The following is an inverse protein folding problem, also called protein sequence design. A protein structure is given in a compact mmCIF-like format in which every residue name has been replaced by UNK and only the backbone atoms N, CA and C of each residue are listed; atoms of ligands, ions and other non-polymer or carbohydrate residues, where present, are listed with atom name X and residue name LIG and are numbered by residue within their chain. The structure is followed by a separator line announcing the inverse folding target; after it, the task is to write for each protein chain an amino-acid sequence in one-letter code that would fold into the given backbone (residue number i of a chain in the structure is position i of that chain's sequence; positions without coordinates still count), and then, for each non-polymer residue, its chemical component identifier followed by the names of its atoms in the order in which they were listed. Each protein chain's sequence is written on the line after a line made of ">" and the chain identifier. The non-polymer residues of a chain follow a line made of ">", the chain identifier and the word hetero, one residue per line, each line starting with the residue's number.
data_IF_458810767967
#
_entry.id   IF_458810767967
#
_cell.length_a   1.000
_cell.length_b   1.000
_cell.length_c   1.000
_cell.angle_alpha   90.00
_cell.angle_beta   90.00
_cell.angle_gamma   90.00
#
_symmetry.space_group_name_H-M   'P 1'
#
loop_
_entity.id
_entity.type
_entity.pdbx_description
1 polymer ?
#
# COMPACT_ATOMS: atom_id res chain seq x y z
N UNK A 1 1.05 -4.74 6.02
CA UNK A 1 2.10 -5.75 5.35
C UNK A 1 3.57 -4.86 4.82
N UNK A 2 4.47 -5.46 4.49
CA UNK A 2 5.35 -4.60 4.32
C UNK A 2 5.91 -5.51 3.16
N UNK A 3 6.69 -4.82 2.18
CA UNK A 3 7.50 -5.76 0.73
C UNK A 3 8.63 -4.80 0.66
N UNK A 4 9.40 -6.15 -0.06
CA UNK A 4 10.77 -5.54 -0.61
C UNK A 4 11.10 -4.93 -1.94
N UNK A 5 11.78 -3.02 -1.90
CA UNK A 5 11.89 -3.05 -3.20
C UNK A 5 13.21 -2.96 -3.60
N UNK A 6 13.60 -2.16 -2.41
CA UNK A 6 15.50 -1.87 -2.75
C UNK A 6 16.48 -2.94 -2.72
N UNK A 7 16.83 -3.28 -4.08
CA UNK A 7 17.61 -4.72 -3.58
C UNK A 7 17.30 -5.54 -4.18
N UNK A 8 16.05 -5.64 -5.08
CA UNK A 8 15.08 -6.63 -5.74
C UNK A 8 15.07 -6.80 -7.23
N UNK A 9 15.66 -7.84 -7.27
CA UNK A 9 15.93 -8.04 -9.20
C UNK A 9 16.25 -6.87 -9.91
N UNK A 10 17.80 -6.41 -9.73
CA UNK A 10 18.23 -5.42 -9.76
C UNK A 10 17.82 -3.58 -9.75
N UNK A 11 17.17 -4.10 -8.64
CA UNK A 11 16.39 -2.26 -8.46
C UNK A 11 17.44 -2.07 -7.10
N UNK A 12 18.20 -0.87 -7.78
CA UNK A 12 19.73 -0.02 -6.25
C UNK A 12 19.13 -0.50 -4.81
N UNK A 13 19.47 -0.68 -4.19
CA UNK A 13 19.33 -0.80 -2.95
C UNK A 13 18.68 0.34 -1.99
N UNK A 14 19.28 1.45 -2.56
CA UNK A 14 18.97 3.04 -1.73
C UNK A 14 17.81 3.70 -2.88
N UNK A 15 17.12 3.02 -3.33
CA UNK A 15 15.86 3.82 -4.02
C UNK A 15 15.16 4.84 -3.15
N UNK A 16 14.85 6.11 -3.96
CA UNK A 16 14.24 6.99 -3.23
C UNK A 16 12.61 6.75 -3.15
N UNK A 17 12.10 6.31 -3.75
CA UNK A 17 10.52 5.80 -4.35
C UNK A 17 10.49 4.85 -5.36
N UNK A 18 8.94 4.21 -5.67
CA UNK A 18 8.69 3.66 -6.37
C UNK A 18 6.75 3.42 -6.32
N UNK A 19 6.84 3.59 -7.71
CA UNK A 19 5.73 3.95 -8.63
C UNK A 19 5.05 2.20 -8.91
N UNK A 20 3.51 1.73 -8.56
CA UNK A 20 3.51 0.72 -8.72
C UNK A 20 1.44 1.04 -8.59
N UNK A 21 0.67 -0.30 -9.32
CA UNK A 21 -0.72 -0.08 -9.67
C UNK A 21 -0.56 -0.43 -7.94
N UNK A 22 -1.45 -0.39 -7.46
CA UNK A 22 -2.71 -0.83 -5.76
C UNK A 22 -3.61 -0.92 -6.46
N UNK A 23 -3.93 -2.47 -6.74
CA UNK A 23 -5.41 -3.31 -6.39
C UNK A 23 -6.00 -3.57 -5.40
N UNK A 24 -6.87 -3.25 -4.88
CA UNK A 24 -8.09 -4.14 -4.18
C UNK A 24 -8.77 -4.81 -5.07
N UNK A 25 -8.76 -6.08 -4.79
CA UNK A 25 -10.10 -7.18 -5.58
C UNK A 25 -10.75 -8.07 -4.73
N UNK A 26 -12.49 -7.75 -5.04
CA UNK A 26 -13.10 -8.66 -4.52
C UNK A 26 -13.29 -8.32 -2.73
N UNK A 27 -13.22 -7.16 -2.41
CA UNK A 27 -13.33 -6.57 -1.15
C UNK A 27 -14.78 -7.32 -0.42
N UNK A 28 -14.60 -8.40 0.96
CA UNK A 28 -16.05 -8.17 1.16
C UNK A 28 -16.29 -7.34 2.09
N UNK A 29 -16.06 -6.26 2.39
CA UNK A 29 -16.52 -5.03 3.38
C UNK A 29 -15.66 -3.38 2.66
N UNK A 30 -16.25 -2.49 3.42
CA UNK A 30 -15.94 -1.40 2.84
C UNK A 30 -14.55 -0.99 3.89
N UNK A 31 -13.21 0.23 2.86
CA UNK A 31 -12.44 0.34 3.44
C UNK A 31 -11.40 0.85 3.07
N UNK A 32 -10.36 1.12 3.23
CA UNK A 32 -9.24 1.99 2.56
C UNK A 32 -7.48 1.19 2.56
N UNK A 33 -6.79 1.25 2.04
CA UNK A 33 -5.72 1.11 1.84
C UNK A 33 -4.63 2.40 2.11
N UNK A 34 -3.56 2.65 3.12
CA UNK A 34 -2.73 3.67 2.98
C UNK A 34 -1.13 2.71 2.65
N UNK A 35 -0.26 3.69 1.66
CA UNK A 35 0.94 3.38 0.76
C UNK A 35 2.24 4.19 1.96
N UNK A 36 3.11 4.01 2.79
CA UNK A 36 3.68 4.10 2.97
C UNK A 36 5.30 3.54 3.17
N UNK A 37 6.25 4.94 3.38
CA UNK A 37 7.70 3.77 3.82
C UNK A 37 7.27 3.02 4.53
N UNK A 38 8.18 2.10 5.18
CA UNK A 38 8.60 0.97 6.36
C UNK A 38 9.41 1.75 7.52
N UNK A 39 9.43 1.80 8.66
CA UNK A 39 9.93 2.25 9.54
C UNK A 39 9.68 3.69 9.85
N UNK A 40 8.48 4.08 9.08
CA UNK A 40 7.81 5.70 9.73
C UNK A 40 6.40 5.51 10.28
N UNK A 41 5.85 6.44 11.34
CA UNK A 41 4.62 6.51 11.54
C UNK A 41 3.88 6.35 10.54
N UNK A 42 2.91 6.08 10.43
CA UNK A 42 1.40 5.61 9.34
C UNK A 42 0.75 6.83 8.84
N UNK A 43 0.87 7.59 7.64
CA UNK A 43 0.16 8.86 8.16
C UNK A 43 -1.38 8.94 7.92
N UNK A 44 -1.93 10.14 8.51
CA UNK A 44 -3.62 9.81 8.40
C UNK A 44 -3.83 10.00 6.92
N UNK A 45 -3.76 9.44 5.92
CA UNK A 45 -4.29 9.86 4.88
C UNK A 45 -4.47 8.59 4.01
N UNK A 46 -5.84 7.89 3.01
CA UNK A 46 -5.49 6.92 2.16
C UNK A 46 -5.10 6.86 0.44
N UNK A 47 -4.48 5.75 -0.29
CA UNK A 47 -4.03 6.13 -1.38
C UNK A 47 -5.41 5.39 -1.97
N UNK A 48 -6.49 4.78 -1.63
CA UNK A 48 -6.99 3.83 -2.23
C UNK A 48 -8.52 3.16 -1.43
N UNK A 49 -9.76 4.32 -1.61
CA UNK A 49 -11.16 3.87 -0.81
C UNK A 49 -11.82 3.03 -1.53
N UNK A 50 -12.30 1.66 -0.95
CA UNK A 50 -13.32 0.53 -1.85
C UNK A 50 -14.57 0.25 -0.96
N UNK A 51 -15.41 -0.08 -1.77
CA UNK A 51 -16.82 -0.66 -1.17
C UNK A 51 -16.73 -2.09 -1.51
N UNK A 52 -17.58 -3.00 -1.14
CA UNK A 52 -17.56 -4.81 -1.17
C UNK A 52 -17.94 -4.77 -2.63
N UNK A 53 -17.18 -6.11 -3.06
CA UNK A 53 -17.24 -6.25 -4.59
C UNK A 53 -16.63 -5.19 -5.80
N UNK A 54 -15.81 -4.28 -5.26
CA UNK A 54 -15.50 -3.55 -6.24
C UNK A 54 -14.34 -4.35 -6.72
N UNK A 55 -13.63 -3.89 -7.50
CA UNK A 55 -12.54 -4.28 -8.54
C UNK A 55 -11.67 -2.82 -8.83
N UNK A 56 -11.06 -1.92 -7.78
CA UNK A 56 -10.23 -0.84 -7.61
C UNK A 56 -9.01 -0.62 -7.85
N UNK A 57 -8.33 -0.43 -8.72
CA UNK A 57 -7.19 0.20 -9.11
C UNK A 57 -6.13 1.56 -8.79
N UNK A 58 -5.84 1.71 -8.47
CA UNK A 58 -4.69 3.19 -8.03
C UNK A 58 -3.36 2.92 -8.73
N UNK A 59 -2.88 4.23 -9.40
CA UNK A 59 -1.37 4.55 -9.59
C UNK A 59 -0.86 5.05 -8.15
N UNK A 60 0.20 4.51 -7.58
CA UNK A 60 0.51 5.29 -6.09
C UNK A 60 1.92 5.32 -6.45
N UNK A 61 2.52 6.21 -6.01
CA UNK A 61 3.69 7.40 -5.93
C UNK A 61 4.20 6.98 -4.10
N UNK A 62 5.11 6.17 -3.82
CA UNK A 62 5.60 6.05 -2.10
C UNK A 62 7.04 6.07 -2.28
N UNK A 63 7.43 6.94 -0.73
CA UNK A 63 8.99 6.72 -0.81
C UNK A 63 9.01 5.27 0.04
N UNK A 64 10.76 4.68 -0.13
CA UNK A 64 11.23 3.92 0.15
C UNK A 64 11.86 3.66 1.91
N UNK A 65 11.41 3.48 2.55
CA UNK A 65 11.94 3.32 3.56
C UNK A 65 13.12 2.88 3.85
N UNK A 66 14.11 2.79 5.03
CA UNK A 66 15.42 2.91 5.19
C UNK A 66 15.88 1.76 4.83
N UNK A 67 15.01 0.30 5.29
CA UNK A 67 14.87 -0.65 4.98
C UNK A 67 14.94 -1.80 3.14
N UNK A 68 14.74 -0.30 2.67
CA UNK A 68 14.01 -0.71 1.42
C UNK A 68 12.86 -1.28 1.24
N UNK A 69 11.98 -1.09 1.67
CA UNK A 69 10.29 -1.96 1.68
C UNK A 69 9.69 -0.77 1.98
N UNK A 70 8.33 -0.89 1.56
CA UNK A 70 7.08 -0.07 1.14
C UNK A 70 5.80 -0.81 2.38
N UNK A 71 5.52 -0.11 3.14
CA UNK A 71 4.18 -0.65 3.99
C UNK A 71 2.65 -0.09 3.47
N UNK A 72 2.43 -1.50 3.58
CA UNK A 72 0.62 -1.55 3.20
C UNK A 72 -0.10 -1.31 4.23
N UNK A 73 -0.63 -0.53 4.61
CA UNK A 73 -2.00 -0.66 6.02
C UNK A 73 -3.25 -0.93 5.14
N UNK A 74 -4.48 -1.96 5.75
CA UNK A 74 -5.32 -1.83 5.27
C UNK A 74 -6.20 -1.64 6.43
N UNK A 75 -7.27 -0.89 6.34
CA UNK A 75 -8.46 -0.91 7.13
C UNK A 75 -9.98 -0.92 6.27
N UNK A 76 -10.28 -2.00 7.00
CA UNK A 76 -11.48 -2.49 6.65
C UNK A 76 -12.48 -2.57 7.69
N UNK A 77 -13.81 -2.26 7.26
CA UNK A 77 -15.08 -2.19 8.52
C UNK A 77 -15.08 -3.93 8.53
N UNK A 78 -15.50 -4.46 9.90
CA UNK A 78 -16.07 -5.13 10.32
C UNK A 78 -17.59 -5.76 9.22
N UNK A 79 -17.91 -6.44 8.72
CA UNK A 79 -19.45 -6.62 8.23
C UNK A 79 -20.19 -6.51 9.19
N UNK A 80 -21.16 -5.68 8.60
CA UNK A 80 -22.70 -5.35 9.71
C UNK A 80 -22.97 -6.63 9.70
N UNK A 81 -23.29 -7.49 10.06
CA UNK A 81 -24.32 -8.63 10.40
C UNK A 81 -25.69 -7.93 10.53
#
# INVERSE_FOLDING_TARGET
>A
MSFQVGGVNGIPANVSAVTFNLTVANPTSFGFVTAYPSGTARPNASNLNYATGQIVPNLVTVPVGSDGKVTLYNQSSEPRN
#
